data_IF_163204423944
#
_entry.id   IF_163204423944
#
_cell.length_a   1.000
_cell.length_b   1.000
_cell.length_c   1.000
_cell.angle_alpha   90.00
_cell.angle_beta   90.00
_cell.angle_gamma   90.00
#
_symmetry.space_group_name_H-M   'P 1'
#
loop_
_entity.id
_entity.type
_entity.pdbx_description
1 polymer ?
#
# COMPACT_ATOMS: atom_id res chain seq x y z
N UNK A 1 15.20 6.62 -12.05
CA UNK A 1 14.97 6.49 -13.45
C UNK A 1 14.97 5.16 -14.40
N UNK A 2 16.35 4.71 -13.88
CA UNK A 2 17.04 3.55 -14.50
C UNK A 2 15.88 2.11 -15.26
N UNK A 3 15.20 2.05 -14.09
CA UNK A 3 14.77 0.65 -14.02
C UNK A 3 12.86 0.69 -14.60
N UNK A 4 12.53 1.93 -14.67
CA UNK A 4 10.68 2.06 -14.76
C UNK A 4 10.75 1.99 -16.52
N UNK A 5 11.58 2.61 -17.37
CA UNK A 5 11.31 1.99 -18.69
C UNK A 5 11.33 0.19 -18.80
N UNK A 6 11.97 -0.20 -18.12
CA UNK A 6 12.27 -1.38 -18.18
C UNK A 6 11.51 -2.45 -17.49
N UNK A 7 10.46 -1.75 -16.52
CA UNK A 7 9.14 -2.11 -15.85
C UNK A 7 7.98 -2.36 -16.42
N UNK A 8 8.10 -1.10 -17.39
CA UNK A 8 7.04 -0.18 -18.30
C UNK A 8 6.70 -1.71 -19.91
N UNK A 9 8.22 -1.85 -20.36
CA UNK A 9 8.21 -3.02 -20.75
C UNK A 9 7.97 -4.28 -20.96
N UNK A 10 8.19 -4.80 -19.95
CA UNK A 10 8.14 -6.05 -19.43
C UNK A 10 6.46 -6.01 -19.20
N UNK A 11 5.90 -5.15 -18.13
CA UNK A 11 4.43 -5.12 -17.96
C UNK A 11 3.51 -5.04 -18.90
N UNK A 12 3.78 -4.53 -20.17
CA UNK A 12 3.25 -4.36 -21.90
C UNK A 12 3.37 -5.76 -22.38
N UNK A 13 4.17 -6.07 -22.23
CA UNK A 13 4.65 -6.95 -22.91
C UNK A 13 3.78 -8.75 -22.18
N UNK A 14 3.95 -8.77 -21.02
CA UNK A 14 3.32 -9.60 -19.85
C UNK A 14 2.03 -9.48 -20.34
N UNK A 15 1.20 -8.33 -20.40
CA UNK A 15 -0.29 -8.04 -20.69
C UNK A 15 -0.56 -7.85 -22.31
N UNK A 16 0.48 -8.47 -23.05
CA UNK A 16 0.41 -8.60 -24.15
C UNK A 16 -0.71 -7.16 -24.88
N UNK A 17 -0.54 -6.36 -24.68
CA UNK A 17 -1.10 -4.44 -25.14
C UNK A 17 -0.14 -3.47 -25.73
N UNK A 18 -0.57 -2.52 -26.44
CA UNK A 18 0.54 -1.72 -27.32
C UNK A 18 0.14 -0.71 -25.87
N UNK A 19 1.13 0.48 -25.90
CA UNK A 19 0.79 1.18 -25.12
C UNK A 19 -0.76 2.28 -25.31
N UNK A 20 -0.22 2.62 -26.90
CA UNK A 20 -2.26 3.09 -27.58
C UNK A 20 -2.84 2.46 -27.21
N UNK A 21 -3.41 1.64 -26.61
CA UNK A 21 -4.56 0.87 -26.26
C UNK A 21 -5.03 0.71 -24.63
N UNK A 22 -3.93 2.07 -23.78
CA UNK A 22 -4.25 1.92 -22.30
C UNK A 22 -5.29 3.26 -22.87
N UNK A 23 -6.26 3.06 -21.76
CA UNK A 23 -7.14 4.26 -21.52
C UNK A 23 -6.98 5.68 -20.93
N UNK A 24 -6.35 5.24 -19.90
CA UNK A 24 -6.33 5.78 -19.07
C UNK A 24 -4.35 5.78 -18.05
N UNK A 25 -3.43 6.98 -17.67
CA UNK A 25 -2.60 6.03 -16.63
C UNK A 25 -2.83 7.00 -15.88
N UNK A 26 -2.13 5.97 -14.32
CA UNK A 26 -2.60 6.25 -12.82
C UNK A 26 -1.20 6.51 -12.42
N UNK A 27 -0.87 7.46 -11.28
CA UNK A 27 0.15 6.97 -10.28
C UNK A 27 -0.20 7.90 -9.13
N UNK A 28 0.40 7.08 -8.15
CA UNK A 28 0.34 7.50 -6.51
C UNK A 28 0.63 8.54 -6.54
N UNK A 29 -0.15 9.89 -6.47
CA UNK A 29 0.54 11.27 -5.62
C UNK A 29 0.46 11.11 -4.12
N UNK A 30 0.43 10.52 -3.07
CA UNK A 30 0.57 10.69 -2.14
C UNK A 30 -0.37 9.69 -1.20
N UNK A 31 -0.35 10.32 0.71
CA UNK A 31 0.92 10.58 1.22
C UNK A 31 2.32 9.55 0.60
N UNK A 32 3.38 9.75 1.29
CA UNK A 32 4.61 8.82 0.77
C UNK A 32 5.82 9.66 0.18
N UNK A 33 6.76 8.93 0.19
CA UNK A 33 8.25 9.78 0.04
C UNK A 33 7.83 10.54 -1.45
N UNK A 34 8.20 12.03 -1.31
CA UNK A 34 8.06 13.21 -2.35
C UNK A 34 9.22 12.56 -3.63
N UNK A 35 10.14 12.28 -3.14
CA UNK A 35 10.98 11.92 -4.25
C UNK A 35 10.67 10.80 -5.61
N UNK A 36 9.78 9.63 -4.39
CA UNK A 36 10.01 8.10 -5.02
C UNK A 36 8.37 8.69 -6.02
N UNK A 37 7.29 9.42 -5.29
CA UNK A 37 6.14 9.62 -5.67
C UNK A 37 6.39 10.85 -7.22
N UNK A 38 7.20 11.36 -7.10
CA UNK A 38 7.68 12.57 -8.26
C UNK A 38 8.50 11.53 -9.44
N UNK A 39 8.86 10.44 -9.14
CA UNK A 39 9.28 9.65 -10.37
C UNK A 39 8.36 8.74 -10.75
N UNK A 40 7.04 8.60 -10.44
CA UNK A 40 6.05 7.53 -10.88
C UNK A 40 4.87 9.16 -11.21
N UNK A 41 4.86 9.68 -10.50
CA UNK A 41 3.91 11.16 -11.31
C UNK A 41 4.58 11.65 -12.69
N UNK A 42 5.75 11.35 -12.79
CA UNK A 42 6.24 12.24 -13.64
C UNK A 42 6.10 10.94 -15.05
N UNK A 43 6.25 9.98 -14.86
CA UNK A 43 6.37 8.81 -16.11
C UNK A 43 4.81 8.92 -16.48
N UNK A 44 4.08 9.11 -15.41
CA UNK A 44 2.60 8.52 -16.09
C UNK A 44 2.02 10.02 -16.88
N UNK A 45 2.33 10.61 -16.12
CA UNK A 45 1.83 12.31 -17.00
C UNK A 45 2.98 12.56 -18.30
N UNK A 46 3.96 11.69 -18.22
CA UNK A 46 4.82 11.89 -19.55
C UNK A 46 3.99 11.33 -20.54
N UNK A 47 3.43 9.79 -20.43
CA UNK A 47 2.70 9.09 -21.17
C UNK A 47 0.85 9.92 -21.56
N UNK A 48 0.35 9.90 -20.34
CA UNK A 48 -0.97 10.62 -20.41
C UNK A 48 -0.81 12.06 -21.68
N UNK A 49 -0.13 12.58 -21.60
CA UNK A 49 0.53 13.43 -22.52
C UNK A 49 0.77 13.24 -23.69
N UNK A 50 2.01 12.34 -24.29
CA UNK A 50 2.40 11.20 -25.26
C UNK A 50 1.28 10.99 -26.06
N UNK A 51 0.21 10.04 -25.51
CA UNK A 51 -0.68 9.59 -25.64
C UNK A 51 -2.03 9.75 -25.95
N UNK A 52 -1.99 10.93 -25.58
CA UNK A 52 -3.16 11.90 -25.57
C UNK A 52 -4.51 11.55 -24.26
N UNK A 53 -4.00 10.44 -23.74
CA UNK A 53 -4.88 10.23 -22.47
C UNK A 53 -5.08 10.78 -20.79
N UNK A 54 -6.15 10.64 -20.43
CA UNK A 54 -6.49 11.08 -19.09
C UNK A 54 -5.25 10.62 -18.24
N UNK A 55 -4.80 11.65 -16.80
CA UNK A 55 -4.01 10.76 -15.40
C UNK A 55 -4.66 10.88 -15.12
N UNK A 56 -4.51 9.75 -13.87
CA UNK A 56 -5.57 9.74 -12.91
C UNK A 56 -4.35 9.78 -11.54
N UNK A 57 -4.59 10.82 -10.80
CA UNK A 57 -3.40 10.94 -9.39
C UNK A 57 -4.30 9.97 -7.95
N UNK A 58 -3.72 8.98 -7.85
CA UNK A 58 -3.83 8.06 -6.69
C UNK A 58 -3.98 8.43 -5.70
N UNK A 59 -4.84 8.62 -4.58
CA UNK A 59 -4.17 8.62 -2.63
C UNK A 59 -3.94 6.82 -2.55
N UNK A 60 -2.43 6.75 -1.51
CA UNK A 60 -2.01 5.54 -1.88
C UNK A 60 -2.76 5.15 -0.50
N UNK A 61 -3.19 5.80 -0.08
CA UNK A 61 -4.42 5.15 1.60
C UNK A 61 -5.68 4.41 0.84
N UNK A 62 -6.19 5.47 0.04
CA UNK A 62 -7.06 5.21 -0.92
C UNK A 62 -7.32 3.88 -1.34
N UNK A 63 -5.79 3.69 -2.09
CA UNK A 63 -5.74 2.03 -2.48
C UNK A 63 -5.23 1.14 -1.98
N UNK A 64 -4.48 1.29 -0.64
CA UNK A 64 -4.73 0.21 0.14
C UNK A 64 -6.27 -0.11 0.55
N UNK A 65 -7.21 0.41 1.03
CA UNK A 65 -8.55 1.08 1.21
C UNK A 65 -9.34 -0.15 0.78
N UNK A 66 -9.35 0.54 -0.69
CA UNK A 66 -10.09 -0.30 -2.02
C UNK A 66 -8.76 -2.31 -2.51
N UNK A 67 -7.98 -2.06 -2.21
CA UNK A 67 -7.75 -3.37 -2.65
C UNK A 67 -7.87 -4.62 -2.37
N UNK A 68 -8.87 -4.85 -1.52
CA UNK A 68 -9.32 -5.99 -0.88
C UNK A 68 -10.89 -6.41 -2.31
N UNK A 69 -11.63 -4.75 -2.40
CA UNK A 69 -12.28 -5.13 -3.15
C UNK A 69 -12.35 -5.03 -4.76
N UNK A 70 -10.93 -5.40 -5.00
CA UNK A 70 -10.63 -5.71 -6.56
C UNK A 70 -10.53 -6.66 -6.94
N UNK A 71 -11.50 -7.01 -7.82
CA UNK A 71 -11.38 -8.36 -8.11
C UNK A 71 -11.64 -8.49 -10.15
N UNK A 72 -10.33 -7.91 -10.68
CA UNK A 72 -10.05 -8.47 -12.10
C UNK A 72 -11.63 -8.42 -13.08
N UNK A 73 -11.30 -9.69 -13.86
CA UNK A 73 -12.40 -9.21 -15.04
C UNK A 73 -13.96 -9.48 -14.90
N UNK A 74 -14.08 -10.39 -13.12
CA UNK A 74 -15.32 -11.23 -12.73
C UNK A 74 -16.46 -9.93 -12.15
N UNK A 75 -15.84 -8.49 -11.99
CA UNK A 75 -16.83 -7.78 -11.09
C UNK A 75 -16.75 -7.92 -9.70
N UNK A 76 -16.13 -6.41 -9.10
CA UNK A 76 -16.11 -6.26 -8.11
C UNK A 76 -17.05 -6.28 -7.56
N UNK A 77 -16.77 -7.11 -5.75
CA UNK A 77 -18.18 -6.61 -4.54
C UNK A 77 -18.13 -5.56 -4.72
N UNK A 78 -19.43 -4.85 -4.44
CA UNK A 78 -19.44 -3.65 -4.17
C UNK A 78 -18.98 -3.25 -2.95
N UNK A 79 -18.64 -1.90 -2.93
CA UNK A 79 -17.71 -1.36 -1.44
C UNK A 79 -18.97 -1.58 -0.75
N UNK A 80 -19.10 -2.39 0.81
CA UNK A 80 -20.02 -2.53 1.61
C UNK A 80 -19.43 -1.97 2.80
N UNK A 81 -20.06 -0.74 3.66
CA UNK A 81 -20.26 -0.06 4.87
C UNK A 81 -19.40 -1.02 5.98
N UNK A 82 -18.28 -0.63 6.29
CA UNK A 82 -16.82 -1.11 6.64
C UNK A 82 -16.25 -0.57 7.67
N UNK A 83 -15.40 -1.23 8.88
CA UNK A 83 -14.55 -0.79 9.55
C UNK A 83 -13.62 -1.48 9.10
N UNK A 84 -12.79 -0.74 8.49
CA UNK A 84 -11.35 -0.79 7.92
C UNK A 84 -9.77 -0.71 8.49
N UNK A 85 -9.04 -1.46 8.58
CA UNK A 85 -7.97 -0.91 9.29
C UNK A 85 -6.56 -1.32 7.86
N UNK A 86 -5.96 -0.06 8.35
CA UNK A 86 -4.63 0.07 7.42
C UNK A 86 -3.84 -0.31 8.55
N UNK A 87 -2.90 -1.39 8.10
CA UNK A 87 -1.73 -2.09 9.52
C UNK A 87 -0.67 -1.86 7.87
N UNK A 88 0.42 -1.10 7.38
CA UNK A 88 1.44 -1.43 7.13
C UNK A 88 2.62 -0.92 7.51
N UNK A 89 4.00 -1.13 6.91
CA UNK A 89 5.34 -0.07 7.25
C UNK A 89 5.12 1.47 7.97
N UNK A 90 4.57 1.81 7.14
CA UNK A 90 4.24 3.29 7.23
C UNK A 90 2.89 3.71 8.34
N UNK A 91 1.81 2.92 7.95
CA UNK A 91 0.64 3.32 8.39
C UNK A 91 -0.07 2.16 9.63
N UNK A 92 -0.51 2.38 10.58
CA UNK A 92 -1.51 2.11 11.52
C UNK A 92 -2.66 3.05 11.79
N UNK A 93 -3.80 2.18 11.18
CA UNK A 93 -5.05 3.86 11.36
C UNK A 93 -6.27 2.41 10.43
N UNK A 94 -7.31 3.08 11.69
CA UNK A 94 -8.77 2.32 11.60
C UNK A 94 -9.76 3.49 11.07
N UNK A 95 -10.55 2.99 9.43
CA UNK A 95 -10.93 3.83 8.75
C UNK A 95 -12.70 3.36 8.62
N UNK A 96 -13.37 4.13 9.28
CA UNK A 96 -14.99 3.60 8.81
C UNK A 96 -15.33 4.25 7.26
N UNK A 97 -15.53 3.20 6.58
CA UNK A 97 -15.71 3.54 4.63
C UNK A 97 -17.40 2.88 4.79
N UNK A 98 -18.00 4.45 3.96
CA UNK A 98 -19.16 4.27 3.70
C UNK A 98 -19.51 3.41 2.07
N UNK A 99 -18.05 4.43 1.15
CA UNK A 99 -18.56 4.11 0.01
C UNK A 99 -17.51 4.55 -0.39
N UNK A 100 -16.97 4.37 -1.91
CA UNK A 100 -16.01 4.56 -2.12
C UNK A 100 -16.09 6.23 -2.26
N UNK A 101 -14.99 7.03 -2.05
CA UNK A 101 -14.69 8.23 -1.21
C UNK A 101 -15.67 8.83 -0.22
N UNK A 102 -16.34 7.98 0.73
CA UNK A 102 -16.73 8.04 1.81
C UNK A 102 -16.15 7.73 3.05
N UNK A 103 -15.22 7.88 3.42
CA UNK A 103 -14.07 7.46 4.55
C UNK A 103 -14.12 8.55 5.98
N UNK A 104 -14.51 7.76 7.28
CA UNK A 104 -14.08 8.67 8.16
C UNK A 104 -12.74 8.08 9.30
N UNK A 105 -12.08 8.82 9.31
CA UNK A 105 -10.60 8.35 9.87
C UNK A 105 -11.39 8.17 11.70
N UNK A 106 -10.91 7.03 12.15
CA UNK A 106 -11.59 6.73 13.71
C UNK A 106 -10.45 7.02 14.12
N UNK A 107 -9.22 6.04 14.06
CA UNK A 107 -7.86 6.46 14.60
C UNK A 107 -6.32 6.24 13.83
N UNK A 108 -5.68 6.52 14.28
CA UNK A 108 -4.06 6.45 14.01
C UNK A 108 -3.37 6.06 15.32
N UNK A 109 -2.10 5.56 14.62
CA UNK A 109 -1.29 5.57 15.75
C UNK A 109 -0.65 6.83 15.56
N UNK A 110 0.12 7.10 17.10
CA UNK A 110 0.67 8.08 17.04
C UNK A 110 1.91 8.56 17.34
N UNK A 111 3.10 7.15 17.10
CA UNK A 111 4.18 6.97 17.44
C UNK A 111 4.62 5.97 15.89
N UNK A 112 4.85 5.28 16.34
CA UNK A 112 5.38 3.59 15.02
C UNK A 112 4.01 2.91 14.19
N UNK A 113 4.13 2.79 13.13
CA UNK A 113 3.15 2.06 12.44
C UNK A 113 3.81 0.59 13.42
N UNK A 114 2.71 -0.05 12.94
CA UNK A 114 2.85 -1.75 13.35
C UNK A 114 3.98 -2.18 12.71
N UNK A 115 4.12 -2.51 11.28
CA UNK A 115 5.48 -2.65 11.10
C UNK A 115 6.35 -1.64 11.08
N UNK A 116 6.78 -0.70 11.01
CA UNK A 116 7.84 -0.11 11.55
C UNK A 116 8.17 -0.74 12.94
N UNK A 117 7.55 -1.13 14.21
CA UNK A 117 7.75 -1.48 15.02
C UNK A 117 7.95 -3.07 15.05
N UNK A 118 7.69 -3.94 14.01
CA UNK A 118 8.45 -5.30 13.62
C UNK A 118 9.60 -4.93 13.25
N UNK A 119 9.76 -3.83 12.64
CA UNK A 119 11.60 -3.56 11.54
C UNK A 119 12.17 -3.71 12.77
N UNK A 120 12.00 -2.26 13.74
CA UNK A 120 12.78 -2.04 14.77
C UNK A 120 13.06 -3.32 15.66
N UNK A 121 11.79 -3.55 16.21
CA UNK A 121 12.35 -5.20 17.03
C UNK A 121 13.16 -6.41 16.39
N UNK A 122 13.21 -6.82 14.82
CA UNK A 122 13.91 -7.72 14.31
C UNK A 122 15.14 -6.75 14.26
N UNK A 123 15.45 -5.42 14.25
CA UNK A 123 16.59 -5.11 14.45
C UNK A 123 17.71 -5.39 15.65
N UNK A 124 17.20 -5.11 16.82
CA UNK A 124 17.02 -4.94 17.69
C UNK A 124 18.01 -6.55 18.14
N UNK A 125 16.56 -7.57 17.71
CA UNK A 125 17.18 -9.08 17.41
C UNK A 125 18.16 -9.97 17.03
N UNK A 126 18.89 -8.62 15.82
CA UNK A 126 20.09 -9.16 15.46
C UNK A 126 19.29 -9.89 13.60
N UNK A 127 18.43 -9.56 13.56
CA UNK A 127 17.15 -10.08 12.22
C UNK A 127 17.67 -8.98 11.31
N UNK A 128 17.10 -9.94 10.05
CA UNK A 128 17.12 -9.16 8.77
C UNK A 128 15.91 -8.04 8.45
N UNK A 129 16.13 -7.34 6.91
CA UNK A 129 15.10 -6.62 6.65
C UNK A 129 14.58 -6.97 5.38
N UNK A 130 13.19 -7.31 5.48
CA UNK A 130 11.81 -6.51 6.35
C UNK A 130 11.95 -7.70 7.58
N UNK A 131 11.70 -6.86 8.75
CA UNK A 131 11.62 -7.51 9.99
C UNK A 131 10.51 -8.55 10.48
N UNK A 132 9.24 -7.64 9.91
CA UNK A 132 7.90 -8.57 9.85
C UNK A 132 7.53 -10.16 9.75
N UNK A 133 8.32 -10.13 8.29
CA UNK A 133 8.21 -11.85 8.24
C UNK A 133 9.30 -12.57 8.80
N UNK A 134 10.61 -11.91 9.16
CA UNK A 134 11.71 -12.84 9.83
C UNK A 134 11.30 -13.12 11.54
N UNK A 135 10.34 -11.78 12.19
CA UNK A 135 10.27 -12.20 13.22
C UNK A 135 8.85 -13.43 12.95
N UNK A 136 7.82 -13.59 12.08
CA UNK A 136 6.68 -14.76 11.88
C UNK A 136 7.11 -15.32 11.83
N UNK A 137 8.51 -16.27 11.04
CA UNK A 137 9.16 -17.38 11.07
C UNK A 137 9.49 -18.07 12.22
N UNK A 138 9.69 -17.12 13.24
CA UNK A 138 10.67 -17.92 14.14
C UNK A 138 9.53 -17.41 15.36
N UNK A 139 8.52 -16.99 15.26
CA UNK A 139 7.36 -16.98 16.51
C UNK A 139 6.48 -18.32 16.31
N UNK A 140 6.54 -19.08 15.61
CA UNK A 140 5.99 -20.46 14.48
C UNK A 140 5.67 -21.63 15.81
N UNK A 141 6.77 -21.89 16.96
CA UNK A 141 6.89 -22.75 17.23
C UNK A 141 7.11 -21.84 18.58
N UNK A 142 6.95 -20.65 19.16
CA UNK A 142 6.85 -19.78 20.88
C UNK A 142 5.67 -20.31 21.33
N UNK A 143 5.75 -19.92 22.71
CA UNK A 143 4.57 -19.51 23.48
C UNK A 143 4.51 -18.37 23.96
N UNK A 144 3.10 -17.78 23.16
CA UNK A 144 2.85 -16.27 23.20
C UNK A 144 2.52 -16.06 24.54
N UNK A 145 2.60 -16.63 25.48
CA UNK A 145 2.95 -16.54 27.42
C UNK A 145 3.65 -16.78 27.77
N UNK A 146 4.60 -16.60 27.06
CA UNK A 146 6.09 -16.59 27.62
C UNK A 146 6.32 -14.94 28.28
N UNK A 147 6.33 -14.01 27.63
CA UNK A 147 6.61 -13.12 28.21
C UNK A 147 4.82 -11.80 28.46
N UNK A 148 5.19 -11.15 29.49
CA UNK A 148 4.27 -9.94 29.32
C UNK A 148 4.86 -8.65 28.52
N UNK A 149 4.29 -8.48 27.30
CA UNK A 149 4.77 -7.28 26.91
C UNK A 149 3.77 -6.49 26.93
N UNK A 150 3.36 -4.97 26.97
CA UNK A 150 2.94 -4.23 27.60
C UNK A 150 1.63 -3.65 26.11
N UNK A 151 0.27 -3.31 26.66
CA UNK A 151 -0.59 -3.11 25.84
C UNK A 151 -0.35 -1.14 25.66
N UNK A 152 0.08 -0.88 25.07
CA UNK A 152 0.21 0.86 24.95
C UNK A 152 -1.45 1.53 24.55
N UNK A 153 -1.46 2.50 25.39
CA UNK A 153 -2.84 2.95 25.37
C UNK A 153 -3.97 2.24 25.50
N UNK A 154 -4.74 1.72 26.49
CA UNK A 154 -5.27 0.32 26.77
C UNK A 154 -6.86 1.45 26.69
N UNK A 155 -6.50 2.33 27.21
CA UNK A 155 -7.95 3.31 27.96
C UNK A 155 -8.03 4.31 26.93
#
# INVERSE_FOLDING_TARGET
MIYAPRLLDRATSAAKIDLSEVDAFAATSGPGLASSLMIGASIAKGLAIGFGKPYLAINHLEGHLLSPFFRGADGGEPIKPNLSLIVSGGHTMSVLVGDLADYQLIGRTVDDAAGEAFDKVAKMLGLGYPGGPEIEKRTRGGDPNRFDLPRSMPD
#
